data_IF_100552208818
#
_entry.id   IF_100552208818
#
_cell.length_a   1.000
_cell.length_b   1.000
_cell.length_c   1.000
_cell.angle_alpha   90.00
_cell.angle_beta   90.00
_cell.angle_gamma   90.00
#
_symmetry.space_group_name_H-M   'P 1'
#
loop_
_entity.id
_entity.type
_entity.pdbx_description
1 polymer ?
#
# COMPACT_ATOMS: atom_id res chain seq x y z
N UNK A 1 -20.27 -36.70 47.78
CA UNK A 1 -18.66 -37.08 48.72
C UNK A 1 -18.53 -38.58 48.14
N UNK A 2 -17.59 -38.81 47.18
CA UNK A 2 -15.92 -38.73 48.39
C UNK A 2 -14.50 -38.35 47.72
N UNK A 3 -13.82 -37.80 48.10
CA UNK A 3 -12.70 -37.77 48.55
C UNK A 3 -11.48 -38.02 47.55
N UNK A 4 -11.00 -36.62 47.18
CA UNK A 4 -9.11 -36.98 47.94
C UNK A 4 -8.50 -38.00 46.91
N UNK A 5 -7.25 -37.48 45.82
CA UNK A 5 -6.37 -36.89 46.16
C UNK A 5 -4.95 -37.79 46.06
N UNK A 6 -4.05 -37.31 44.91
CA UNK A 6 -2.97 -37.41 44.98
C UNK A 6 -2.24 -38.33 43.99
N UNK A 7 -1.32 -37.55 43.05
CA UNK A 7 -0.04 -38.46 42.35
C UNK A 7 0.06 -39.61 41.44
N UNK A 8 1.26 -39.96 40.25
CA UNK A 8 2.06 -39.12 39.82
C UNK A 8 2.42 -39.35 38.42
N UNK A 9 3.40 -38.98 37.61
CA UNK A 9 3.76 -39.10 36.67
C UNK A 9 3.95 -39.18 35.35
N UNK A 10 3.97 -37.86 34.56
CA UNK A 10 5.40 -37.96 34.40
C UNK A 10 4.96 -38.29 33.23
N UNK A 11 4.99 -37.47 31.97
CA UNK A 11 5.15 -38.00 30.49
C UNK A 11 5.89 -36.21 30.03
N UNK A 12 6.77 -35.60 30.14
CA UNK A 12 7.15 -34.52 29.38
C UNK A 12 7.66 -35.35 28.28
N UNK A 13 6.85 -35.38 27.18
CA UNK A 13 7.52 -35.80 25.62
C UNK A 13 8.11 -34.73 25.25
N UNK A 14 9.00 -33.79 25.09
CA UNK A 14 9.92 -32.71 25.04
C UNK A 14 9.30 -32.74 23.14
N UNK A 15 8.71 -32.17 22.82
CA UNK A 15 8.53 -31.36 21.36
C UNK A 15 8.91 -29.95 21.76
N UNK A 16 10.37 -30.18 21.87
CA UNK A 16 11.18 -29.16 20.90
C UNK A 16 11.35 -28.71 19.87
N UNK A 17 10.14 -28.97 19.10
CA UNK A 17 10.48 -27.78 17.45
C UNK A 17 11.00 -26.47 17.92
N UNK A 18 12.01 -26.22 17.25
CA UNK A 18 12.38 -24.92 17.02
C UNK A 18 11.41 -24.71 16.45
N UNK A 19 10.43 -23.33 17.17
CA UNK A 19 9.90 -22.38 16.81
C UNK A 19 10.70 -21.88 16.27
N UNK A 20 10.79 -21.66 15.06
CA UNK A 20 11.78 -20.45 14.45
C UNK A 20 11.03 -19.24 14.59
N UNK A 21 10.95 -18.75 16.23
CA UNK A 21 11.03 -17.26 16.31
C UNK A 21 11.71 -16.57 15.57
N UNK A 22 10.49 -16.47 14.36
CA UNK A 22 10.98 -15.45 12.90
C UNK A 22 10.91 -13.86 13.86
N UNK A 23 12.20 -13.42 14.55
CA UNK A 23 11.95 -11.84 14.96
C UNK A 23 11.74 -11.65 13.49
N UNK A 24 10.27 -10.84 13.97
CA UNK A 24 10.01 -9.85 12.73
C UNK A 24 11.01 -8.74 12.93
N UNK A 25 11.87 -8.69 11.44
CA UNK A 25 13.08 -7.82 10.96
C UNK A 25 12.76 -6.16 11.39
N UNK A 26 13.54 -6.05 11.60
CA UNK A 26 13.25 -3.72 11.76
C UNK A 26 12.73 -3.37 11.10
N UNK A 27 12.79 -3.58 9.37
CA UNK A 27 11.93 -3.30 8.58
C UNK A 27 10.31 -3.55 8.82
N UNK A 28 9.68 -4.90 8.85
CA UNK A 28 8.66 -5.52 9.39
C UNK A 28 8.02 -4.77 10.38
N UNK A 29 8.80 -4.79 11.15
CA UNK A 29 8.10 -3.62 12.71
C UNK A 29 7.90 -2.01 12.27
N UNK A 30 8.54 -1.48 11.31
CA UNK A 30 8.59 -0.33 10.84
C UNK A 30 7.46 -0.28 10.16
N UNK A 31 7.47 -1.33 9.14
CA UNK A 31 5.68 -1.35 8.36
C UNK A 31 4.16 -1.35 9.12
N UNK A 32 4.87 -2.44 9.75
CA UNK A 32 3.30 -1.98 10.93
C UNK A 32 3.19 -0.88 11.44
N UNK A 33 3.68 -0.30 11.72
CA UNK A 33 3.89 1.41 12.44
C UNK A 33 3.22 1.96 11.61
N UNK A 34 3.83 2.21 10.22
CA UNK A 34 2.87 2.94 9.21
C UNK A 34 1.77 2.54 8.70
N UNK A 35 1.55 1.18 9.27
CA UNK A 35 0.44 0.48 8.69
C UNK A 35 -0.39 1.39 9.62
N UNK A 36 -0.60 1.71 11.04
CA UNK A 36 -1.29 1.93 12.06
C UNK A 36 -1.60 3.15 11.77
N UNK A 37 -0.30 4.19 11.07
CA UNK A 37 -0.60 5.79 10.75
C UNK A 37 -1.67 5.89 9.98
N UNK A 38 -1.29 4.77 8.48
CA UNK A 38 -2.07 5.05 7.66
C UNK A 38 -3.42 4.16 7.34
N UNK A 39 -4.14 3.54 8.83
CA UNK A 39 -5.15 2.67 8.44
C UNK A 39 -6.33 3.18 9.84
N UNK A 40 -7.39 3.28 9.15
CA UNK A 40 -8.77 3.64 9.98
C UNK A 40 -9.58 2.66 9.94
N UNK A 41 -10.09 2.49 11.70
CA UNK A 41 -11.26 1.11 11.23
C UNK A 41 -12.95 1.83 12.17
N UNK A 42 -13.39 1.78 12.10
CA UNK A 42 -15.24 2.06 12.24
C UNK A 42 -15.64 0.46 12.59
N UNK A 43 -16.55 0.41 13.52
CA UNK A 43 -17.35 -0.73 13.60
C UNK A 43 -18.71 0.09 14.18
N UNK A 44 -19.79 0.01 13.08
CA UNK A 44 -20.75 0.44 13.34
C UNK A 44 -21.86 -0.78 14.70
N UNK A 45 -22.55 0.01 14.76
CA UNK A 45 -23.54 -0.06 15.90
C UNK A 45 -24.05 -1.71 15.14
N UNK A 46 -24.68 -2.03 14.12
CA UNK A 46 -24.79 -3.09 13.89
C UNK A 46 -23.96 -4.22 13.37
N UNK A 47 -22.87 -4.30 13.93
CA UNK A 47 -21.67 -4.90 14.10
C UNK A 47 -20.89 -5.25 12.81
N UNK A 48 -21.42 -4.41 11.99
CA UNK A 48 -19.99 -4.29 10.61
C UNK A 48 -18.97 -3.17 11.16
N UNK A 49 -18.08 -3.99 10.15
CA UNK A 49 -16.69 -3.75 10.53
C UNK A 49 -16.24 -3.10 9.04
N UNK A 50 -15.87 -1.95 9.25
CA UNK A 50 -15.65 -1.15 7.89
C UNK A 50 -14.09 -0.71 8.61
N UNK A 51 -13.02 -1.07 7.44
CA UNK A 51 -11.28 -0.58 7.96
C UNK A 51 -10.77 -0.19 6.82
N UNK A 52 -10.09 0.72 6.48
CA UNK A 52 -9.75 1.07 5.40
C UNK A 52 -8.16 1.79 5.62
N UNK A 53 -7.45 1.38 4.48
CA UNK A 53 -5.64 1.90 4.49
C UNK A 53 -5.72 3.28 3.32
N UNK A 54 -5.02 3.88 3.85
CA UNK A 54 -4.76 5.42 2.82
C UNK A 54 -3.04 4.65 2.52
N UNK A 55 -3.14 4.44 1.24
CA UNK A 55 -1.92 4.28 0.69
C UNK A 55 -1.02 5.49 0.32
N UNK A 56 -0.39 5.42 0.95
CA UNK A 56 0.79 7.14 1.11
C UNK A 56 1.98 6.85 0.44
N UNK A 57 2.93 7.42 -0.10
CA UNK A 57 3.97 6.61 -1.18
C UNK A 57 4.63 6.45 0.24
N UNK A 58 5.06 7.07 1.35
CA UNK A 58 6.03 6.00 2.44
C UNK A 58 5.70 5.38 2.43
N UNK A 59 4.33 4.41 2.89
CA UNK A 59 3.47 3.42 3.33
C UNK A 59 4.23 2.49 2.30
N UNK A 60 4.20 2.45 0.97
CA UNK A 60 4.43 1.41 -0.64
C UNK A 60 5.87 1.36 -0.10
N UNK A 61 6.82 2.62 0.58
CA UNK A 61 8.01 2.89 0.13
C UNK A 61 8.49 1.57 1.91
N UNK A 62 8.07 1.91 2.73
CA UNK A 62 7.92 0.97 3.94
C UNK A 62 7.73 -0.39 3.72
N UNK A 63 6.70 -0.58 3.12
CA UNK A 63 6.01 -1.60 2.58
C UNK A 63 7.18 -2.69 1.76
N UNK A 64 7.84 -1.43 0.83
CA UNK A 64 9.01 -2.23 -0.27
C UNK A 64 10.24 -2.82 0.54
N UNK A 65 10.55 -2.23 1.45
CA UNK A 65 11.60 -2.44 2.44
C UNK A 65 11.10 -3.96 3.48
N UNK A 66 9.75 -3.64 4.10
CA UNK A 66 9.64 -5.31 4.79
C UNK A 66 9.19 -6.55 4.05
N UNK A 67 8.52 -6.00 2.99
CA UNK A 67 9.07 -7.27 1.79
C UNK A 67 10.35 -7.95 1.57
N UNK A 68 11.59 -6.68 1.31
CA UNK A 68 12.80 -6.79 0.70
C UNK A 68 13.26 -8.26 1.99
N UNK A 69 12.96 -7.39 3.39
CA UNK A 69 13.41 -8.37 4.04
C UNK A 69 12.63 -9.74 4.52
N UNK A 70 11.31 -9.80 4.49
CA UNK A 70 11.17 -11.22 4.27
C UNK A 70 11.28 -11.73 3.18
N UNK A 71 11.76 -11.38 2.11
CA UNK A 71 12.32 -12.50 0.96
C UNK A 71 13.57 -12.67 1.22
N UNK A 72 14.53 -11.91 1.80
CA UNK A 72 15.87 -11.91 2.02
C UNK A 72 16.49 -11.49 0.73
N UNK A 73 15.96 -10.03 0.12
CA UNK A 73 16.82 -9.09 -1.21
C UNK A 73 17.57 -8.20 -0.78
N UNK A 74 18.38 -7.97 -1.34
CA UNK A 74 19.54 -6.80 -1.67
C UNK A 74 18.82 -5.68 -1.72
N UNK A 75 19.87 -4.68 -1.72
CA UNK A 75 19.44 -3.41 -1.84
C UNK A 75 19.29 -3.48 -3.48
N UNK A 76 19.73 -3.81 -4.48
CA UNK A 76 19.32 -3.32 -5.90
C UNK A 76 18.10 -4.05 -6.38
N UNK A 77 17.52 -5.30 -5.64
CA UNK A 77 16.48 -5.31 -5.95
C UNK A 77 15.11 -4.81 -4.94
N UNK A 78 15.68 -4.69 -4.14
CA UNK A 78 14.75 -3.12 -3.51
C UNK A 78 14.61 -2.36 -4.23
N UNK A 79 15.84 -1.37 -4.79
CA UNK A 79 15.50 -0.22 -5.77
C UNK A 79 14.87 -0.97 -7.07
N UNK A 80 15.30 -1.97 -7.59
CA UNK A 80 14.32 -2.60 -8.62
C UNK A 80 12.74 -2.49 -8.02
N UNK A 81 12.12 -2.84 -7.39
CA UNK A 81 10.82 -2.70 -6.86
C UNK A 81 10.40 -1.38 -6.87
N UNK A 82 11.33 -0.27 -6.52
CA UNK A 82 10.61 0.98 -5.91
C UNK A 82 10.88 1.28 -7.26
N UNK A 83 11.45 1.23 -8.45
CA UNK A 83 11.35 1.53 -9.80
C UNK A 83 9.84 0.98 -10.39
N UNK A 84 10.14 -0.53 -10.32
CA UNK A 84 8.04 -0.77 -10.51
C UNK A 84 6.97 -0.55 -10.51
N UNK A 85 7.28 0.40 -8.64
CA UNK A 85 6.14 0.26 -8.19
C UNK A 85 5.68 2.14 -8.75
N UNK A 86 7.16 2.67 -9.26
CA UNK A 86 7.10 3.86 -10.05
C UNK A 86 6.16 4.02 -11.08
N UNK A 87 7.02 3.06 -11.69
CA UNK A 87 6.44 3.24 -13.27
C UNK A 87 4.50 2.76 -12.92
N UNK A 88 4.16 1.72 -12.22
CA UNK A 88 3.34 1.02 -11.92
C UNK A 88 1.91 2.23 -11.96
N UNK A 89 2.15 3.53 -10.94
CA UNK A 89 1.58 4.46 -11.25
C UNK A 89 1.38 5.82 -12.36
N UNK A 90 2.68 6.15 -12.79
CA UNK A 90 2.82 7.21 -13.43
C UNK A 90 2.31 6.81 -14.72
N UNK A 91 2.33 4.95 -15.42
CA UNK A 91 2.15 5.04 -16.74
C UNK A 91 0.61 3.93 -16.10
N UNK A 92 0.24 4.37 -15.02
CA UNK A 92 -1.01 3.96 -15.05
C UNK A 92 -2.34 4.76 -15.73
N UNK A 93 -3.60 3.83 -15.85
CA UNK A 93 -4.74 5.00 -16.64
C UNK A 93 -5.26 5.97 -15.90
N UNK A 94 -5.67 6.86 -16.07
CA UNK A 94 -7.13 7.68 -15.67
C UNK A 94 -7.75 7.50 -16.68
N UNK A 95 -9.05 7.88 -15.84
CA UNK A 95 -10.53 7.83 -17.04
C UNK A 95 -9.95 9.45 -17.78
N UNK A 96 -10.30 9.61 -19.04
CA UNK A 96 -10.55 10.95 -19.57
C UNK A 96 -11.97 11.26 -19.61
N UNK A 97 -13.12 10.65 -19.12
CA UNK A 97 -14.39 11.16 -18.95
C UNK A 97 -14.60 12.17 -17.50
N UNK A 98 -13.65 11.79 -16.70
CA UNK A 98 -13.29 12.38 -15.45
C UNK A 98 -12.31 14.32 -15.62
N UNK A 99 -12.05 13.76 -16.40
CA UNK A 99 -11.00 14.94 -16.78
C UNK A 99 -9.48 14.73 -16.11
N UNK A 100 -9.09 13.29 -15.59
CA UNK A 100 -8.13 13.20 -14.81
C UNK A 100 -7.13 12.74 -15.34
N UNK A 101 -6.76 12.55 -16.70
CA UNK A 101 -6.10 11.78 -17.79
C UNK A 101 -4.76 12.96 -17.57
N UNK A 102 -4.93 14.00 -17.49
CA UNK A 102 -3.77 14.94 -17.43
C UNK A 102 -2.87 14.54 -16.44
N UNK A 103 -2.96 13.42 -15.71
CA UNK A 103 -1.89 13.13 -14.61
C UNK A 103 -1.55 12.06 -15.18
N UNK A 104 -1.80 11.16 -16.28
CA UNK A 104 -1.09 10.19 -16.37
C UNK A 104 0.90 11.13 -17.12
N UNK A 105 1.56 10.23 -16.80
CA UNK A 105 3.13 10.92 -17.38
C UNK A 105 3.15 10.71 -19.02
N UNK A 106 2.07 10.05 -19.71
CA UNK A 106 2.19 10.06 -21.13
C UNK A 106 1.67 11.02 -21.63
N UNK A 107 0.43 11.42 -21.21
CA UNK A 107 -0.31 12.66 -22.04
C UNK A 107 0.05 14.24 -21.45
N UNK A 108 0.90 13.85 -20.41
CA UNK A 108 1.80 15.14 -19.90
C UNK A 108 2.55 15.61 -21.35
N UNK A 109 3.81 14.28 -21.31
CA UNK A 109 4.56 14.48 -22.36
C UNK A 109 3.83 14.85 -23.71
N UNK A 110 2.82 14.51 -24.23
CA UNK A 110 1.99 14.86 -25.18
C UNK A 110 1.92 16.16 -24.88
N UNK A 111 1.41 17.00 -23.66
CA UNK A 111 1.27 18.28 -23.93
C UNK A 111 2.25 19.31 -23.49
N UNK A 112 3.28 18.82 -22.79
CA UNK A 112 3.41 19.61 -22.13
C UNK A 112 4.75 19.66 -22.91
N UNK A 113 5.57 18.44 -23.20
CA UNK A 113 7.04 18.10 -23.81
C UNK A 113 6.77 18.16 -25.30
N UNK A 114 6.46 17.44 -26.25
CA UNK A 114 6.18 16.91 -27.29
C UNK A 114 5.35 16.59 -28.15
N UNK A 115 4.02 17.85 -28.58
CA UNK A 115 2.33 17.59 -28.61
C UNK A 115 2.69 16.92 -30.17
N UNK A 116 3.56 16.61 -30.54
CA UNK A 116 3.73 16.16 -32.07
C UNK A 116 4.34 14.93 -32.33
N UNK A 117 4.28 14.24 -30.40
CA UNK A 117 4.52 12.84 -30.41
C UNK A 117 4.11 12.03 -31.30
N UNK A 118 4.71 10.93 -32.20
CA UNK A 118 4.27 9.88 -32.94
C UNK A 118 4.62 8.72 -32.06
N UNK A 119 4.16 7.80 -31.53
CA UNK A 119 4.34 6.68 -30.60
C UNK A 119 4.85 5.42 -31.78
N UNK A 120 4.66 5.24 -32.90
CA UNK A 120 5.01 4.55 -34.05
C UNK A 120 6.65 4.65 -34.45
N UNK A 121 6.85 5.87 -34.02
CA UNK A 121 7.98 6.45 -34.41
C UNK A 121 9.09 6.22 -33.51
N UNK A 122 10.30 4.84 -34.24
CA UNK A 122 10.53 4.10 -32.72
C UNK A 122 11.80 5.32 -31.92
N UNK A 123 12.18 5.88 -33.18
CA UNK A 123 13.26 7.30 -32.56
C UNK A 123 12.53 8.28 -31.15
N UNK A 124 11.55 8.85 -31.47
CA UNK A 124 10.15 9.41 -30.73
C UNK A 124 9.79 8.51 -29.75
N UNK A 125 9.76 7.72 -29.47
CA UNK A 125 9.31 6.56 -28.49
C UNK A 125 10.42 6.53 -27.70
N UNK A 126 11.59 5.84 -28.06
CA UNK A 126 13.00 6.14 -27.19
C UNK A 126 13.07 7.10 -26.83
N UNK A 127 12.91 8.64 -27.14
CA UNK A 127 13.02 9.58 -26.55
C UNK A 127 12.14 9.82 -25.15
N UNK A 128 10.50 9.33 -25.64
CA UNK A 128 9.47 9.54 -24.35
C UNK A 128 10.25 8.05 -23.16
N UNK A 129 10.60 7.32 -23.52
CA UNK A 129 11.30 6.46 -23.07
C UNK A 129 12.47 6.85 -21.91
N UNK A 130 13.66 7.75 -22.53
CA UNK A 130 14.26 8.02 -22.05
C UNK A 130 13.89 9.04 -20.64
N UNK A 131 13.11 10.14 -21.16
CA UNK A 131 11.99 10.88 -20.58
C UNK A 131 11.87 10.75 -19.26
N UNK A 132 11.02 9.55 -19.65
CA UNK A 132 10.21 9.01 -18.65
C UNK A 132 11.14 7.97 -17.44
N UNK A 133 12.13 7.62 -17.80
CA UNK A 133 13.13 7.33 -16.82
C UNK A 133 13.59 8.02 -16.45
N UNK A 134 13.69 9.23 -16.70
CA UNK A 134 14.82 10.25 -15.72
C UNK A 134 13.58 10.49 -14.89
N UNK A 135 12.28 11.30 -15.30
CA UNK A 135 11.29 11.36 -13.98
C UNK A 135 11.48 10.29 -12.86
N UNK A 136 11.47 9.23 -13.67
CA UNK A 136 11.30 8.05 -12.32
C UNK A 136 12.49 8.12 -11.50
N UNK A 137 13.91 8.07 -11.94
CA UNK A 137 15.33 7.95 -11.61
C UNK A 137 15.32 9.51 -10.35
N UNK A 138 15.04 10.53 -11.15
CA UNK A 138 14.82 12.09 -10.08
C UNK A 138 13.36 11.34 -8.42
N UNK A 139 12.86 10.63 -9.02
CA UNK A 139 11.88 10.39 -7.60
C UNK A 139 12.72 9.40 -7.02
N UNK A 140 13.15 8.38 -7.23
CA UNK A 140 14.04 7.14 -6.35
C UNK A 140 15.17 7.97 -6.04
N UNK A 141 15.95 9.03 -6.82
CA UNK A 141 16.92 9.62 -5.90
C UNK A 141 16.62 10.73 -4.86
N UNK A 142 15.47 11.07 -4.82
CA UNK A 142 15.08 12.00 -4.11
C UNK A 142 14.50 10.91 -2.37
N UNK A 143 14.29 9.60 -2.70
CA UNK A 143 13.68 8.68 -1.25
C UNK A 143 15.30 8.35 -0.70
N UNK A 144 16.43 7.94 -1.42
CA UNK A 144 17.26 7.69 -0.83
C UNK A 144 18.64 9.26 -0.66
N UNK A 145 17.91 10.19 -0.84
CA UNK A 145 19.04 11.29 -0.74
C UNK A 145 19.18 11.98 0.87
N UNK A 146 20.85 11.65 1.22
CA UNK A 146 21.25 11.26 2.85
C UNK A 146 20.70 12.82 3.45
N UNK A 147 20.67 13.89 2.75
CA UNK A 147 19.70 15.14 3.58
C UNK A 147 18.30 14.91 4.19
N UNK A 148 17.72 13.41 3.99
CA UNK A 148 16.24 13.62 4.41
C UNK A 148 16.09 12.56 5.04
N UNK A 149 15.06 12.35 5.99
CA UNK A 149 14.58 11.13 6.26
C UNK A 149 13.84 10.00 4.92
N UNK A 150 14.09 8.61 4.91
CA UNK A 150 13.40 7.61 3.89
C UNK A 150 11.50 7.82 3.83
N UNK A 151 10.97 8.04 5.07
CA UNK A 151 9.67 7.83 5.11
C UNK A 151 9.65 9.32 5.67
N UNK A 152 8.51 9.84 4.54
CA UNK A 152 8.28 11.30 4.65
C UNK A 152 6.90 11.85 4.39
N UNK A 153 6.22 12.74 4.65
CA UNK A 153 4.71 13.36 4.17
C UNK A 153 4.41 14.04 2.53
N UNK A 154 6.28 14.32 2.10
CA UNK A 154 6.27 14.32 0.86
C UNK A 154 7.97 14.51 -0.36
N UNK A 155 7.80 13.89 -1.14
CA UNK A 155 8.82 13.20 -1.85
C UNK A 155 8.97 14.69 -3.16
N UNK A 156 7.76 14.86 -4.02
CA UNK A 156 7.46 15.73 -4.35
C UNK A 156 5.67 16.39 -4.79
N UNK A 157 5.27 17.16 -4.96
CA UNK A 157 3.74 17.25 -5.14
C UNK A 157 2.76 16.46 -5.78
N UNK A 158 3.12 15.32 -6.18
CA UNK A 158 2.61 14.03 -6.92
C UNK A 158 3.01 12.66 -5.77
N UNK A 159 4.05 12.47 -4.92
CA UNK A 159 4.54 11.62 -4.43
C UNK A 159 4.43 12.09 -2.66
N UNK A 160 3.48 11.61 -1.98
CA UNK A 160 3.64 12.08 -0.59
C UNK A 160 2.49 11.38 -0.08
N UNK A 161 1.37 11.78 0.46
CA UNK A 161 0.09 11.76 0.66
C UNK A 161 -0.59 10.84 -0.50
N UNK A 162 -0.18 11.12 -1.46
CA UNK A 162 -0.75 10.55 -2.78
C UNK A 162 0.28 9.59 -3.75
N UNK A 163 -0.30 8.55 -4.38
CA UNK A 163 0.74 7.30 -5.23
C UNK A 163 0.71 8.42 -6.51
N UNK A 164 1.26 9.44 -7.46
CA UNK A 164 0.95 9.71 -8.47
C UNK A 164 0.24 10.75 -8.31
N UNK A 165 -0.42 11.63 -7.39
CA UNK A 165 -1.28 12.46 -7.36
C UNK A 165 -2.79 11.57 -7.11
N UNK A 166 -2.70 10.61 -6.91
CA UNK A 166 -4.50 9.64 -6.62
C UNK A 166 -3.94 9.06 -4.96
N UNK A 167 -5.15 10.06 -4.34
CA UNK A 167 -5.47 9.25 -3.13
C UNK A 167 -5.89 8.15 -3.07
N UNK A 168 -5.34 7.04 -2.88
CA UNK A 168 -5.81 5.56 -2.83
C UNK A 168 -5.82 5.11 -1.59
N UNK A 169 -7.70 4.77 -1.46
CA UNK A 169 -8.03 3.72 -0.51
C UNK A 169 -8.10 2.12 -0.39
N UNK A 170 -7.74 1.29 0.15
CA UNK A 170 -8.09 -0.15 -0.07
C UNK A 170 -9.06 -0.37 1.54
N UNK A 171 -10.39 -0.31 1.54
CA UNK A 171 -11.21 -0.66 1.93
C UNK A 171 -11.79 -2.21 2.13
N UNK A 172 -11.53 -2.65 3.50
CA UNK A 172 -11.80 -3.51 4.02
C UNK A 172 -12.91 -4.00 4.54
N UNK A 173 -14.04 -4.59 4.17
CA UNK A 173 -15.08 -4.68 4.91
C UNK A 173 -16.03 -6.38 5.32
N UNK A 174 -16.08 -6.34 7.10
CA UNK A 174 -16.53 -7.51 7.39
C UNK A 174 -17.82 -7.08 8.21
N UNK A 175 -18.72 -8.62 7.91
CA UNK A 175 -20.19 -8.60 8.94
C UNK A 175 -19.19 -8.79 10.21
N UNK A 176 -18.43 -9.59 10.25
CA UNK A 176 -18.25 -9.55 11.87
C UNK A 176 -19.34 -10.32 12.75
N UNK A 177 -20.10 -9.60 13.36
CA UNK A 177 -21.40 -10.61 14.63
C UNK A 177 -22.23 -9.70 13.89
N UNK A 178 -22.27 -8.81 13.08
CA UNK A 178 -23.51 -8.92 11.94
C UNK A 178 -24.22 -10.01 11.24
N UNK A 179 -25.41 -10.10 11.38
CA UNK A 179 -26.45 -11.11 10.89
C UNK A 179 -26.86 -10.50 9.12
N UNK A 180 -26.47 -9.08 9.33
CA UNK A 180 -27.03 -8.30 8.10
C UNK A 180 -26.18 -8.32 6.95
N UNK A 181 -26.91 -8.55 5.58
CA UNK A 181 -26.24 -8.59 4.53
C UNK A 181 -26.53 -7.66 3.24
N UNK A 182 -26.28 -5.98 3.71
CA UNK A 182 -26.14 -4.85 3.20
C UNK A 182 -25.57 -5.13 1.34
N UNK A 183 -26.08 -4.93 0.72
CA UNK A 183 -25.91 -4.47 -0.75
C UNK A 183 -24.53 -3.90 -0.72
N UNK A 184 -23.61 -4.29 -1.61
CA UNK A 184 -22.15 -3.94 -1.99
C UNK A 184 -21.81 -3.92 -2.95
N UNK A 185 -22.61 -4.07 -3.84
CA UNK A 185 -22.03 -4.95 -5.53
C UNK A 185 -21.43 -3.07 -6.05
N UNK A 186 -22.07 -2.21 -5.74
CA UNK A 186 -21.73 -0.60 -5.91
C UNK A 186 -21.13 0.37 -5.00
N UNK A 187 -20.89 -0.51 -3.85
CA UNK A 187 -20.06 0.00 -2.89
C UNK A 187 -19.34 1.64 -3.34
N UNK A 188 -18.53 1.61 -3.83
CA UNK A 188 -17.96 2.53 -4.58
C UNK A 188 -18.55 3.96 -4.57
N UNK A 189 -19.55 3.88 -5.73
CA UNK A 189 -20.82 4.81 -5.63
C UNK A 189 -21.07 5.56 -4.49
N UNK A 190 -21.32 4.93 -3.13
CA UNK A 190 -21.50 5.65 -2.30
C UNK A 190 -20.21 5.88 -1.21
N UNK A 191 -19.01 5.85 -2.00
CA UNK A 191 -18.00 5.83 -1.31
C UNK A 191 -17.09 7.20 -1.83
N UNK A 192 -17.02 8.29 -0.31
CA UNK A 192 -16.79 9.98 -0.92
C UNK A 192 -15.45 10.11 -0.18
N UNK A 193 -15.01 10.88 -0.64
CA UNK A 193 -13.66 11.38 0.22
C UNK A 193 -14.33 12.89 0.13
N UNK A 194 -14.38 13.14 1.31
CA UNK A 194 -14.25 14.34 2.21
C UNK A 194 -12.57 15.37 2.67
N UNK A 195 -12.81 16.28 2.08
CA UNK A 195 -11.84 16.87 2.52
C UNK A 195 -11.79 18.13 3.51
N UNK A 196 -11.05 19.26 4.29
CA UNK A 196 -11.15 19.82 4.99
C UNK A 196 -12.18 20.82 5.60
N UNK A 197 -12.73 21.00 3.99
CA UNK A 197 -13.41 22.53 3.64
C UNK A 197 -14.71 21.59 3.36
N UNK A 198 -15.01 20.44 4.11
CA UNK A 198 -16.66 19.49 3.75
C UNK A 198 -17.02 19.37 2.27
N UNK A 199 -15.72 19.68 1.10
CA UNK A 199 -16.33 19.14 -0.26
C UNK A 199 -16.10 17.61 -0.54
N UNK A 200 -17.51 17.32 -1.25
CA UNK A 200 -16.92 15.52 -1.28
C UNK A 200 -16.61 15.29 -2.83
N UNK A 201 -16.27 14.33 -3.14
CA UNK A 201 -15.53 14.12 -4.54
C UNK A 201 -15.73 12.48 -4.16
N UNK A 202 -16.27 12.74 -5.66
CA UNK A 202 -16.63 10.53 -6.23
C UNK A 202 -15.14 10.32 -6.44
N UNK A 203 -15.08 8.85 -6.34
CA UNK A 203 -14.40 8.04 -6.95
C UNK A 203 -13.89 7.65 -8.67
N UNK A 204 -13.00 8.03 -8.75
CA UNK A 204 -12.91 7.67 -10.29
C UNK A 204 -11.69 6.64 -10.89
N UNK A 205 -12.17 5.88 -11.28
CA UNK A 205 -11.59 4.66 -11.78
C UNK A 205 -12.04 4.00 -13.16
N UNK A 206 -11.02 3.53 -14.46
CA UNK A 206 -11.64 3.01 -15.46
C UNK A 206 -12.63 1.83 -15.64
N UNK A 207 -12.98 1.39 -14.31
CA UNK A 207 -14.79 0.48 -13.73
C UNK A 207 -15.80 1.39 -13.50
N UNK A 208 -15.85 2.32 -13.54
CA UNK A 208 -17.26 3.18 -13.00
C UNK A 208 -16.23 3.71 -11.92
N UNK A 209 -16.58 3.43 -10.62
CA UNK A 209 -15.83 3.73 -9.16
C UNK A 209 -14.33 3.24 -9.06
N UNK A 210 -14.18 2.25 -9.66
CA UNK A 210 -13.07 1.28 -9.24
C UNK A 210 -12.03 1.63 -10.49
N UNK A 211 -10.51 1.87 -9.96
CA UNK A 211 -9.63 1.83 -10.87
C UNK A 211 -9.16 0.74 -11.82
N UNK A 212 -10.17 -0.57 -10.99
CA UNK A 212 -9.84 -1.51 -12.19
C UNK A 212 -11.08 -3.16 -11.66
N UNK A 213 -11.77 -3.31 -12.63
CA UNK A 213 -12.83 -4.66 -12.19
C UNK A 213 -12.45 -5.55 -11.09
N UNK A 214 -11.21 -5.86 -10.89
CA UNK A 214 -10.84 -6.77 -10.27
C UNK A 214 -10.50 -5.71 -8.63
N UNK A 215 -10.60 -4.30 -8.44
CA UNK A 215 -10.70 -3.94 -7.15
C UNK A 215 -12.57 -3.43 -7.15
N UNK A 216 -13.36 -4.28 -7.67
CA UNK A 216 -14.78 -3.98 -7.34
C UNK A 216 -14.90 -5.42 -6.24
N UNK A 217 -16.17 -5.09 -5.20
CA UNK A 217 -16.38 -6.05 -4.46
C UNK A 217 -16.90 -7.76 -5.23
N UNK A 218 -16.40 -9.10 -4.86
CA UNK A 218 -16.72 -9.92 -5.49
C UNK A 218 -18.18 -9.89 -5.76
N UNK A 219 -19.15 -10.04 -4.09
CA UNK A 219 -20.24 -10.45 -4.12
C UNK A 219 -21.05 -9.19 -4.28
N UNK A 220 -22.43 -9.29 -4.46
CA UNK A 220 -23.57 -8.44 -4.37
C UNK A 220 -23.87 -8.21 -2.78
N UNK A 221 -23.81 -9.03 -2.01
CA UNK A 221 -24.45 -8.17 -0.48
C UNK A 221 -23.01 -8.73 0.37
N UNK A 222 -22.93 -7.83 1.37
CA UNK A 222 -21.67 -8.75 2.32
C UNK A 222 -22.18 -9.51 3.29
N UNK A 223 -21.60 -10.89 2.76
CA UNK A 223 -21.48 -12.44 3.48
C UNK A 223 -20.03 -12.63 3.70
N UNK A 224 -19.61 -12.54 4.96
CA UNK A 224 -18.31 -13.13 5.63
C UNK A 224 -17.51 -11.54 5.63
N UNK A 225 -16.44 -11.78 4.28
CA UNK A 225 -15.61 -10.42 4.51
C UNK A 225 -14.77 -10.17 3.12
N UNK A 226 -15.45 -9.18 2.50
CA UNK A 226 -14.39 -8.47 0.73
C UNK A 226 -13.40 -7.30 1.50
N UNK A 227 -12.62 -7.05 0.30
CA UNK A 227 -12.24 -5.79 0.42
C UNK A 227 -13.06 -5.05 -1.10
N UNK A 228 -12.35 -3.72 -1.35
CA UNK A 228 -12.56 -2.89 -2.68
C UNK A 228 -11.58 -1.32 -2.28
N UNK A 229 -11.34 -1.20 -3.68
CA UNK A 229 -10.13 0.07 -4.18
C UNK A 229 -11.16 0.87 -4.71
N UNK A 230 -10.72 2.11 -4.23
CA UNK A 230 -11.26 3.54 -4.75
C UNK A 230 -9.68 4.23 -5.09
N UNK A 231 -10.27 4.95 -5.89
CA UNK A 231 -9.16 6.26 -6.06
C UNK A 231 -9.81 7.27 -6.09
N UNK A 232 -9.03 8.56 -5.66
CA UNK A 232 -9.33 10.05 -5.87
C UNK A 232 -8.34 10.97 -6.22
N UNK A 233 -8.46 11.10 -8.01
CA UNK A 233 -7.36 12.21 -8.30
C UNK A 233 -7.35 13.27 -7.24
N UNK A 234 -6.12 13.50 -7.05
CA UNK A 234 -5.75 14.56 -6.62
C UNK A 234 -6.31 16.14 -6.52
N UNK A 235 -5.71 16.05 -8.21
CA UNK A 235 -5.89 17.33 -8.82
C UNK A 235 -6.60 17.08 -10.18
N UNK A 236 -7.76 18.02 -10.94
CA UNK A 236 -8.29 17.41 -11.88
C UNK A 236 -7.52 18.73 -12.89
N UNK A 237 -7.99 18.14 -14.29
CA UNK A 237 -7.26 19.08 -15.40
C UNK A 237 -7.51 20.61 -15.43
N UNK A 238 -8.75 21.39 -14.45
CA UNK A 238 -9.13 22.37 -14.28
C UNK A 238 -8.51 22.96 -13.56
N UNK A 239 -8.24 22.16 -12.09
CA UNK A 239 -8.12 22.56 -10.82
C UNK A 239 -6.71 22.61 -10.30
N UNK A 240 -6.37 23.59 -10.38
CA UNK A 240 -5.24 23.79 -9.70
C UNK A 240 -4.72 23.51 -8.25
N UNK A 241 -5.93 23.56 -7.82
CA UNK A 241 -6.10 23.62 -6.21
C UNK A 241 -6.10 21.88 -6.20
N UNK A 242 -5.32 21.13 -5.36
CA UNK A 242 -5.40 20.12 -5.04
C UNK A 242 -6.89 19.26 -4.04
N UNK A 243 -7.33 18.40 -3.63
CA UNK A 243 -8.76 17.38 -3.07
C UNK A 243 -7.82 17.84 -1.62
N UNK A 244 -6.85 17.53 -1.78
CA UNK A 244 -5.81 17.57 -0.03
C UNK A 244 -4.58 17.85 -0.67
N UNK A 245 -4.13 18.85 0.14
CA UNK A 245 -2.70 19.26 -0.21
C UNK A 245 -2.32 20.02 1.08
N UNK A 246 -0.63 20.69 1.61
CA UNK A 246 0.26 20.44 2.53
C UNK A 246 -0.52 21.25 3.74
N UNK A 247 -1.08 22.06 3.77
CA UNK A 247 -2.08 22.95 4.93
C UNK A 247 -3.32 22.19 5.26
N UNK A 248 -3.50 20.71 4.70
CA UNK A 248 -4.70 20.85 4.84
C UNK A 248 -4.37 19.78 6.81
N UNK A 249 -5.50 20.10 7.62
CA UNK A 249 -5.66 19.00 9.21
C UNK A 249 -6.23 17.89 9.24
N UNK A 250 -6.86 17.60 8.07
CA UNK A 250 -7.35 16.11 7.49
C UNK A 250 -8.21 15.77 6.72
N UNK A 251 -8.11 14.61 6.62
CA UNK A 251 -9.65 14.19 5.29
C UNK A 251 -10.14 13.09 6.10
N UNK A 252 -11.69 12.69 5.07
CA UNK A 252 -12.48 11.77 5.47
C UNK A 252 -12.60 10.94 4.32
N UNK A 253 -12.53 9.33 4.52
CA UNK A 253 -13.12 8.54 3.82
C UNK A 253 -14.72 8.33 4.65
N UNK A 254 -15.67 8.82 3.84
CA UNK A 254 -17.05 8.94 4.16
C UNK A 254 -18.08 7.51 3.25
N UNK A 255 -18.91 6.42 3.77
CA UNK A 255 -19.51 5.54 3.28
C UNK A 255 -20.75 5.57 4.09
N UNK A 256 -22.03 5.60 2.30
CA UNK A 256 -23.25 5.87 2.32
C UNK A 256 -23.73 4.54 2.64
N UNK A 257 -24.84 4.82 3.53
CA UNK A 257 -25.83 3.12 3.61
C UNK A 257 -25.09 1.84 3.66
N UNK A 258 -24.25 1.76 4.29
CA UNK A 258 -23.70 0.33 4.41
C UNK A 258 -24.07 -0.19 5.88
N UNK A 259 -25.28 -1.15 5.68
CA UNK A 259 -25.69 -1.89 6.46
C UNK A 259 -27.00 -0.48 6.90
N UNK A 260 -27.31 -1.10 8.51
CA UNK A 260 -28.19 0.17 9.17
C UNK A 260 -27.57 1.55 9.77
N UNK A 261 -26.50 0.91 9.58
CA UNK A 261 -25.72 2.52 9.56
C UNK A 261 -25.54 3.70 8.28
N UNK A 262 -26.43 5.22 8.25
CA UNK A 262 -26.38 5.32 7.17
C UNK A 262 -25.40 6.24 6.83
N UNK A 263 -24.17 6.46 7.71
CA UNK A 263 -22.63 7.13 7.44
C UNK A 263 -22.18 6.42 8.36
N UNK A 264 -20.82 6.34 7.74
CA UNK A 264 -19.64 5.65 8.34
C UNK A 264 -18.48 6.65 8.01
N UNK A 265 -17.94 7.52 8.57
CA UNK A 265 -16.55 8.13 8.63
C UNK A 265 -15.54 7.51 9.36
N UNK A 266 -14.12 7.37 8.07
CA UNK A 266 -13.10 7.48 8.80
C UNK A 266 -12.11 8.52 8.43
N UNK A 267 -11.61 8.80 9.37
CA UNK A 267 -10.83 10.13 9.39
C UNK A 267 -8.94 9.60 9.68
N UNK A 268 -8.25 10.61 8.74
CA UNK A 268 -6.79 11.05 9.08
C UNK A 268 -6.80 12.25 9.15
N UNK A 269 -5.89 12.48 10.34
CA UNK A 269 -5.69 13.80 10.47
C UNK A 269 -3.72 13.69 10.34
N UNK A 270 -3.83 15.42 9.55
CA UNK A 270 -2.55 15.72 8.61
C UNK A 270 -1.70 16.54 9.59
N UNK A 271 -0.31 16.53 9.87
CA UNK A 271 0.25 16.01 8.32
C UNK A 271 0.39 14.51 9.15
N UNK A 272 0.45 13.16 8.44
CA UNK A 272 0.91 12.39 8.44
C UNK A 272 2.12 12.11 9.39
N UNK A 273 2.19 11.46 10.20
CA UNK A 273 3.71 11.01 11.37
C UNK A 273 4.43 9.30 11.20
N UNK A 274 5.74 9.77 10.35
CA UNK A 274 6.17 8.37 10.41
C UNK A 274 7.01 7.98 11.27
N UNK A 275 7.10 6.69 11.50
CA UNK A 275 8.53 6.40 12.19
C UNK A 275 9.72 6.54 11.51
N UNK A 276 10.62 6.60 12.20
CA UNK A 276 12.29 5.82 11.83
C UNK A 276 12.45 4.99 10.98
N UNK A 277 13.13 4.73 9.96
CA UNK A 277 13.81 3.92 9.28
C UNK A 277 15.35 3.52 10.25
N UNK A 278 15.07 2.24 10.41
CA UNK A 278 16.39 1.42 10.94
C UNK A 278 17.78 1.59 10.11
N UNK A 279 17.46 1.21 9.13
CA UNK A 279 18.77 1.87 7.88
C UNK A 279 18.47 2.47 6.72
N UNK A 280 18.84 2.86 6.01
CA UNK A 280 19.38 3.66 4.47
C UNK A 280 19.36 2.04 3.59
N UNK A 281 20.19 1.37 3.77
CA UNK A 281 20.72 0.46 3.04
C UNK A 281 20.49 -1.07 3.54
N UNK A 282 19.85 -2.18 2.75
CA UNK A 282 19.97 -3.24 2.70
C UNK A 282 21.56 -3.79 2.57
N UNK A 283 21.18 -4.80 2.73
CA UNK A 283 22.93 -5.69 2.20
C UNK A 283 23.20 -5.42 0.88
N UNK A 284 24.13 -5.66 0.14
CA UNK A 284 24.08 -5.81 -1.29
C UNK A 284 23.81 -7.25 -1.66
N UNK A 285 23.45 -7.47 -2.89
CA UNK A 285 23.28 -8.84 -3.37
C UNK A 285 24.42 -9.68 -3.14
N UNK A 286 25.81 -9.45 -3.16
CA UNK A 286 27.04 -10.09 -3.00
C UNK A 286 26.86 -10.64 -1.59
N UNK A 287 26.55 -9.81 -0.64
CA UNK A 287 26.78 -10.08 0.73
C UNK A 287 25.31 -11.10 1.67
N UNK A 288 24.11 -10.89 0.38
CA UNK A 288 22.86 -11.80 1.24
C UNK A 288 23.39 -13.04 -0.01
N UNK A 289 23.88 -13.00 -0.95
CA UNK A 289 24.40 -14.54 -1.49
C UNK A 289 25.33 -15.25 -1.17
N UNK A 290 26.73 -14.53 -0.65
CA UNK A 290 27.33 -15.42 0.84
C UNK A 290 26.87 -15.87 1.78
N UNK A 291 26.42 -15.17 2.44
CA UNK A 291 25.69 -15.52 3.71
C UNK A 291 24.29 -16.85 3.01
N UNK A 292 23.73 -16.61 2.30
CA UNK A 292 22.51 -17.94 1.57
C UNK A 292 23.75 -19.11 1.53
N UNK A 293 24.80 -18.99 0.55
CA UNK A 293 25.70 -20.26 0.69
C UNK A 293 26.23 -20.80 1.64
N UNK A 294 26.97 -19.83 2.92
CA UNK A 294 27.00 -20.18 3.92
C UNK A 294 25.81 -20.87 4.97
N UNK A 295 25.23 -20.83 5.25
CA UNK A 295 23.44 -21.10 5.59
C UNK A 295 23.57 -22.80 4.62
N UNK A 296 23.72 -23.06 3.29
CA UNK A 296 23.29 -24.21 2.92
C UNK A 296 24.40 -25.14 3.02
N UNK A 297 25.64 -24.34 3.03
CA UNK A 297 26.40 -25.55 3.39
C UNK A 297 26.93 -25.82 4.58
N UNK A 298 26.43 -25.00 5.90
CA UNK A 298 25.70 -25.42 7.34
C UNK A 298 25.08 -26.31 7.55
N UNK A 299 23.43 -26.29 6.63
CA UNK A 299 22.59 -27.42 6.66
C UNK A 299 22.97 -28.58 5.81
N UNK A 300 23.91 -28.78 4.67
CA UNK A 300 24.61 -29.96 4.35
C UNK A 300 25.36 -30.45 5.21
N UNK A 301 26.35 -30.13 5.83
CA UNK A 301 26.86 -30.24 6.97
C UNK A 301 26.12 -30.85 8.55
N UNK A 302 25.29 -30.07 8.77
CA UNK A 302 23.86 -30.87 9.33
C UNK A 302 23.72 -32.15 8.78
N UNK A 303 23.27 -32.51 7.69
CA UNK A 303 22.53 -33.10 6.85
C UNK A 303 23.33 -34.76 6.76
N UNK A 304 24.83 -34.27 6.79
CA UNK A 304 25.91 -35.37 6.53
C UNK A 304 26.04 -35.65 7.82
N UNK A 305 26.60 -35.37 8.58
CA UNK A 305 26.79 -35.32 10.02
C UNK A 305 25.51 -36.69 10.68
N UNK A 306 23.84 -36.32 10.55
CA UNK A 306 23.14 -36.99 10.97
C UNK A 306 23.04 -37.96 10.32
N UNK A 307 23.35 -38.56 8.89
CA UNK A 307 23.06 -39.57 8.52
C UNK A 307 24.30 -40.89 8.65
N UNK A 308 25.55 -40.26 9.26
CA UNK A 308 26.88 -41.14 9.90
C UNK A 308 26.62 -41.20 11.43
N UNK A 309 25.78 -40.53 12.29
CA UNK A 309 25.06 -41.22 13.63
C UNK A 309 24.18 -42.72 13.14
#
# INVERSE_FOLDING_TARGET
MPSRVLLLCWICAAGTGCALEFSEGPFTGVEQEVWRTVNRSHRGADGILVQAALHTFAYEVAHAYARAEREDLGQEQLEFRIKQLLYSYVDGTYPAEDGTDINSLYFQYLIYVNPSFDARNPLQKRAFDIWRAEYIRRVVDAIYDPKFPILRDQYDDRWGLTLYSRLVFTVYLSSGESQLKPYIADIGARTFLVNQQGVRFQPSGTFNFYPYESDRPEGEVLDGKTYYRVFFPNRKSNDKKPIVGPDDEYLELQIENLGDVPLRTLRWELPLEYPEMPARRLPTEAEVAERKASERAERKARAEAARTQ
#
